data_IF_848103751670
#
_entry.id   IF_848103751670
#
_cell.length_a   1.000
_cell.length_b   1.000
_cell.length_c   1.000
_cell.angle_alpha   90.00
_cell.angle_beta   90.00
_cell.angle_gamma   90.00
#
_symmetry.space_group_name_H-M   'P 1'
#
loop_
_entity.id
_entity.type
_entity.pdbx_description
1 polymer ?
#
# COMPACT_ATOMS: atom_id res chain seq x y z
N UNK A 1 -1.52 -8.29 -15.33
CA UNK A 1 -2.33 -6.97 -15.41
C UNK A 1 -1.19 -6.40 -17.20
N UNK A 2 -2.35 -5.55 -17.90
CA UNK A 2 -1.38 -5.36 -18.94
C UNK A 2 0.08 -4.40 -18.62
N UNK A 3 1.17 -4.83 -19.71
CA UNK A 3 2.25 -4.17 -19.20
C UNK A 3 2.45 -2.70 -20.12
N UNK A 4 1.44 -2.61 -21.16
CA UNK A 4 1.20 -1.57 -22.19
C UNK A 4 0.22 -0.78 -20.95
N UNK A 5 0.30 0.41 -21.84
CA UNK A 5 -0.76 1.76 -21.43
C UNK A 5 -2.33 0.95 -21.72
N UNK A 6 -3.26 1.64 -20.24
CA UNK A 6 -4.44 1.46 -20.76
C UNK A 6 -5.05 2.03 -21.84
N UNK A 7 -4.97 3.24 -22.40
CA UNK A 7 -5.19 3.87 -23.25
C UNK A 7 -4.56 3.43 -24.74
N UNK A 8 -4.07 2.87 -24.52
CA UNK A 8 -3.18 2.66 -25.83
C UNK A 8 -3.94 2.40 -27.82
N UNK A 9 -5.20 1.85 -27.12
CA UNK A 9 -6.17 1.72 -28.50
C UNK A 9 -7.00 2.99 -28.36
N UNK A 10 -6.57 4.40 -27.63
CA UNK A 10 -7.65 5.44 -27.28
C UNK A 10 -7.16 6.62 -28.59
N UNK A 11 -8.41 6.75 -29.14
CA UNK A 11 -7.94 7.95 -30.27
C UNK A 11 -7.59 9.16 -29.99
N UNK A 12 -7.54 9.27 -28.79
CA UNK A 12 -6.73 10.21 -27.41
C UNK A 12 -6.33 9.84 -26.43
N UNK A 13 -5.19 9.77 -26.75
CA UNK A 13 -4.27 9.43 -24.96
C UNK A 13 -4.33 10.56 -24.13
N UNK A 14 -4.62 9.45 -23.13
CA UNK A 14 -4.44 10.95 -21.73
C UNK A 14 -2.76 11.39 -21.83
N UNK A 15 -3.07 12.74 -20.47
CA UNK A 15 -1.70 12.89 -20.70
C UNK A 15 -1.03 12.28 -19.64
N UNK A 16 1.03 12.08 -20.18
CA UNK A 16 1.59 11.55 -19.46
C UNK A 16 1.49 11.68 -17.92
N UNK A 17 1.82 11.20 -16.66
CA UNK A 17 2.16 11.99 -15.71
C UNK A 17 3.44 12.35 -15.90
N UNK A 18 3.69 13.31 -14.93
CA UNK A 18 4.73 14.81 -14.75
C UNK A 18 5.98 14.19 -13.94
N UNK A 19 6.20 12.59 -13.59
CA UNK A 19 7.23 12.14 -12.72
C UNK A 19 7.07 10.59 -12.84
N UNK A 20 8.17 10.31 -12.27
CA UNK A 20 8.59 8.60 -12.67
C UNK A 20 7.99 7.84 -11.33
N UNK A 21 7.27 7.01 -11.60
CA UNK A 21 7.19 6.11 -10.20
C UNK A 21 6.60 4.52 -10.70
N UNK A 22 6.61 3.68 -9.80
CA UNK A 22 6.44 2.31 -9.89
C UNK A 22 5.10 2.16 -9.99
N UNK A 23 4.51 1.07 -9.87
CA UNK A 23 3.21 0.33 -9.93
C UNK A 23 2.68 0.98 -8.36
N UNK A 24 1.25 2.08 -8.38
CA UNK A 24 0.81 2.19 -7.43
C UNK A 24 -0.11 1.24 -6.37
N UNK A 25 0.24 1.19 -5.29
CA UNK A 25 -0.64 0.18 -4.50
C UNK A 25 -2.04 0.99 -4.48
N UNK A 26 -2.55 -0.20 -3.49
CA UNK A 26 -4.36 0.29 -3.21
C UNK A 26 -3.90 1.68 -2.15
N UNK A 27 -4.46 2.02 -1.77
CA UNK A 27 -4.46 3.33 -0.85
C UNK A 27 -6.20 3.22 -0.18
N UNK A 28 -6.05 3.38 1.31
CA UNK A 28 -6.81 3.93 2.07
C UNK A 28 -6.63 4.20 3.13
N UNK A 29 -6.98 5.99 2.40
CA UNK A 29 -6.03 7.18 3.24
C UNK A 29 -7.15 8.08 3.99
N UNK A 30 -7.05 8.41 4.86
CA UNK A 30 -8.00 9.67 5.60
C UNK A 30 -6.85 10.23 5.41
N UNK A 31 -7.46 11.86 6.05
CA UNK A 31 -6.41 13.00 6.21
C UNK A 31 -6.58 13.25 7.62
N UNK A 32 -5.40 14.13 7.87
CA UNK A 32 -5.30 14.37 9.47
C UNK A 32 -6.40 14.95 9.96
N UNK A 33 -6.90 14.29 11.06
CA UNK A 33 -8.07 15.16 11.95
C UNK A 33 -9.30 14.28 10.95
N UNK A 34 -9.33 13.84 9.99
CA UNK A 34 -9.70 12.94 9.74
C UNK A 34 -10.35 11.67 8.90
N UNK A 35 -10.16 10.94 10.24
CA UNK A 35 -9.81 9.23 9.64
C UNK A 35 -10.68 8.56 8.73
N UNK A 36 -10.51 7.90 8.12
CA UNK A 36 -11.11 6.73 7.38
C UNK A 36 -11.95 6.07 8.52
N UNK A 37 -12.98 5.32 9.00
CA UNK A 37 -13.25 4.47 9.91
C UNK A 37 -14.54 3.51 9.35
N UNK A 38 -14.26 2.25 10.20
CA UNK A 38 -14.80 1.34 10.20
C UNK A 38 -15.18 0.46 8.92
N UNK A 39 -13.79 0.22 8.57
CA UNK A 39 -13.43 -0.37 6.96
C UNK A 39 -13.21 -1.56 6.85
N UNK A 40 -14.71 -2.47 6.66
CA UNK A 40 -14.00 -3.82 6.16
C UNK A 40 -13.12 -4.34 5.03
N UNK A 41 -12.45 -5.29 4.73
CA UNK A 41 -12.32 -5.72 3.79
C UNK A 41 -12.19 -7.11 3.17
N UNK A 42 -12.97 -7.97 2.94
CA UNK A 42 -12.88 -9.59 2.82
C UNK A 42 -13.01 -10.28 1.99
N UNK A 43 -12.37 -11.79 1.83
CA UNK A 43 -12.64 -12.32 0.87
C UNK A 43 -12.18 -11.86 -1.03
N UNK A 44 -11.02 -11.47 -0.93
CA UNK A 44 -10.79 -11.01 -2.59
C UNK A 44 -9.07 -11.52 -2.44
N UNK A 45 -8.83 -11.40 -3.69
CA UNK A 45 -7.25 -11.20 -4.49
C UNK A 45 -7.22 -10.40 -5.21
N UNK A 46 -5.78 -9.76 -5.41
CA UNK A 46 -4.92 -8.83 -5.92
C UNK A 46 -3.93 -9.43 -6.50
N UNK A 47 -3.50 -9.10 -8.08
CA UNK A 47 -2.46 -9.78 -8.47
C UNK A 47 -1.88 -8.27 -9.17
N UNK A 48 -0.64 -8.10 -8.27
CA UNK A 48 0.15 -7.08 -8.82
C UNK A 48 1.14 -7.22 -9.51
N UNK A 49 1.67 -6.74 -10.45
CA UNK A 49 2.94 -7.28 -11.80
C UNK A 49 4.44 -6.94 -10.92
N UNK A 50 4.20 -6.24 -9.71
CA UNK A 50 5.08 -6.22 -9.22
C UNK A 50 6.80 -5.29 -9.80
N UNK A 51 7.84 -5.62 -9.90
CA UNK A 51 9.14 -5.04 -10.65
C UNK A 51 9.53 -3.86 -9.79
N UNK A 52 9.15 -3.19 -8.86
CA UNK A 52 9.66 -1.88 -8.11
C UNK A 52 11.04 -1.76 -8.55
N UNK A 53 11.34 -0.63 -9.27
CA UNK A 53 12.43 -0.38 -9.42
C UNK A 53 13.38 1.07 -8.26
N UNK A 54 14.48 0.52 -7.99
CA UNK A 54 14.95 1.94 -6.79
C UNK A 54 15.39 2.62 -7.78
N UNK A 55 16.08 2.91 -8.97
CA UNK A 55 16.15 3.80 -9.86
C UNK A 55 15.68 4.61 -10.72
N UNK A 56 14.16 4.16 -11.07
CA UNK A 56 13.01 4.74 -11.25
C UNK A 56 12.18 5.85 -9.71
N UNK A 57 12.24 5.12 -8.61
CA UNK A 57 11.43 5.85 -7.99
C UNK A 57 11.74 5.24 -6.74
N UNK A 58 11.82 5.72 -5.05
CA UNK A 58 12.38 5.51 -3.91
C UNK A 58 11.78 6.09 -3.06
N UNK A 59 11.07 5.95 -2.34
CA UNK A 59 10.80 6.36 -0.75
C UNK A 59 11.23 5.12 0.11
N UNK A 60 11.93 5.62 0.69
CA UNK A 60 12.55 4.18 2.15
C UNK A 60 10.80 4.37 3.19
N UNK A 61 11.17 3.22 4.00
CA UNK A 61 10.42 3.53 4.89
C UNK A 61 10.77 4.08 6.11
N UNK A 62 12.37 4.78 6.52
CA UNK A 62 12.69 5.35 7.17
C UNK A 62 12.65 7.15 6.70
N UNK A 63 11.62 7.28 5.87
CA UNK A 63 11.37 8.75 5.26
C UNK A 63 9.56 8.04 4.99
N UNK A 64 9.20 7.49 5.68
CA UNK A 64 7.61 7.50 5.15
C UNK A 64 7.04 8.62 5.49
N UNK A 65 7.41 9.83 6.73
CA UNK A 65 6.89 10.79 7.06
C UNK A 65 6.84 11.75 5.76
N UNK A 66 7.64 11.78 4.48
CA UNK A 66 7.87 12.44 3.65
C UNK A 66 6.51 11.96 2.70
N UNK A 67 5.80 11.07 3.06
CA UNK A 67 4.62 11.05 2.30
C UNK A 67 3.80 12.11 2.55
N UNK A 68 3.02 13.14 1.43
CA UNK A 68 2.46 14.15 1.97
C UNK A 68 1.16 13.98 2.49
N UNK A 69 0.44 14.90 2.85
CA UNK A 69 -0.86 14.80 3.06
C UNK A 69 -1.81 15.17 1.93
N UNK A 70 -1.49 16.07 1.07
CA UNK A 70 -2.25 16.58 -0.36
C UNK A 70 -3.64 16.54 -0.31
N UNK A 71 -4.08 17.38 0.85
CA UNK A 71 -5.25 16.91 1.04
C UNK A 71 -6.15 17.79 0.57
N UNK A 72 -5.64 18.64 -0.42
CA UNK A 72 -6.34 19.69 -1.68
C UNK A 72 -5.94 19.22 -2.95
N UNK A 73 -5.36 17.88 -2.91
CA UNK A 73 -5.05 17.39 -4.26
C UNK A 73 -6.02 15.99 -4.61
N UNK A 74 -6.94 16.01 -3.57
CA UNK A 74 -7.71 14.61 -3.60
C UNK A 74 -8.95 14.62 -4.43
N UNK A 75 -9.41 13.66 -5.46
CA UNK A 75 -9.07 12.33 -5.14
C UNK A 75 -8.15 11.72 -5.97
N UNK A 76 -7.13 12.45 -6.46
CA UNK A 76 -5.97 11.70 -7.20
C UNK A 76 -5.16 10.53 -6.85
N UNK A 77 -5.36 9.24 -6.86
CA UNK A 77 -4.58 8.23 -7.00
C UNK A 77 -3.00 8.57 -6.87
N UNK A 78 -2.39 9.77 -7.28
CA UNK A 78 -1.23 9.67 -7.54
C UNK A 78 -0.48 11.13 -6.67
N UNK A 79 -1.36 11.50 -6.21
CA UNK A 79 -0.98 13.19 -5.19
C UNK A 79 -0.35 12.74 -4.19
N UNK A 80 0.15 11.70 -3.40
CA UNK A 80 1.24 10.90 -2.93
C UNK A 80 2.16 10.62 -3.64
N UNK A 81 2.28 10.44 -4.88
CA UNK A 81 3.78 10.33 -5.48
C UNK A 81 4.25 8.98 -5.41
N UNK A 82 5.37 8.45 -4.90
CA UNK A 82 5.85 7.15 -4.92
C UNK A 82 5.21 7.07 -3.36
N UNK A 83 5.10 5.77 -3.47
CA UNK A 83 4.44 5.32 -2.20
C UNK A 83 5.53 3.97 -1.99
N UNK A 84 5.75 3.81 -0.53
CA UNK A 84 6.87 2.57 0.30
C UNK A 84 5.78 1.79 0.48
N UNK A 85 4.80 0.82 -0.72
CA UNK A 85 4.39 -0.40 -0.35
C UNK A 85 3.89 -0.27 -1.92
N UNK A 86 3.91 -1.64 -2.22
CA UNK A 86 3.44 -2.61 -3.41
C UNK A 86 2.11 -3.17 -3.47
N UNK A 87 1.19 -3.62 -2.44
CA UNK A 87 0.16 -3.75 -2.33
C UNK A 87 -1.00 -2.92 -1.42
N UNK A 88 -0.81 -2.04 -0.81
CA UNK A 88 -1.39 -1.79 0.09
C UNK A 88 -1.02 -0.09 0.95
N UNK A 89 -1.09 0.99 0.90
CA UNK A 89 -0.88 1.98 1.89
C UNK A 89 -1.91 2.12 2.47
N UNK A 90 -2.26 2.27 3.79
CA UNK A 90 -2.97 2.45 4.68
C UNK A 90 -2.60 3.78 5.98
N UNK A 91 -3.14 5.11 5.76
CA UNK A 91 -3.22 6.09 6.74
C UNK A 91 -4.25 6.98 7.26
N UNK A 92 -4.35 7.23 8.29
CA UNK A 92 -5.37 7.82 8.92
C UNK A 92 -6.04 7.10 8.94
N UNK A 93 -6.11 6.13 9.30
CA UNK A 93 -7.23 5.13 9.68
C UNK A 93 -7.84 4.97 10.56
N UNK A 94 -8.91 4.54 11.16
CA UNK A 94 -9.55 4.04 12.75
C UNK A 94 -10.47 2.50 12.05
N UNK A 95 -10.48 1.59 13.17
CA UNK A 95 -10.99 0.24 12.88
C UNK A 95 -11.03 -0.39 11.44
N UNK A 96 -9.70 -0.72 11.16
CA UNK A 96 -9.97 -1.63 10.04
C UNK A 96 -9.45 -2.60 10.11
N UNK A 97 -11.08 -3.82 9.56
CA UNK A 97 -10.27 -5.54 9.07
C UNK A 97 -9.64 -5.81 7.95
N UNK A 98 -9.12 -6.33 7.86
CA UNK A 98 -8.56 -7.12 6.89
C UNK A 98 -8.69 -8.62 6.97
N UNK A 99 -9.19 -9.49 6.09
CA UNK A 99 -9.61 -11.02 6.52
C UNK A 99 -10.13 -11.57 5.51
N UNK A 100 -9.03 -12.77 5.24
CA UNK A 100 -9.17 -13.27 3.89
C UNK A 100 -8.64 -12.89 2.71
N UNK A 101 -7.71 -12.62 3.07
CA UNK A 101 -7.10 -11.45 1.89
C UNK A 101 -5.86 -12.47 1.07
N UNK A 102 -5.86 -12.22 -0.57
CA UNK A 102 -4.61 -13.24 -0.94
C UNK A 102 -4.24 -11.82 -1.46
N UNK A 103 -3.13 -11.25 -1.83
CA UNK A 103 -1.87 -10.75 -2.75
C UNK A 103 -0.44 -11.19 -3.38
N UNK A 104 -0.57 -10.49 -4.40
CA UNK A 104 0.27 -11.83 -5.43
C UNK A 104 1.43 -10.75 -5.93
N UNK A 105 2.38 -10.93 -5.97
CA UNK A 105 3.38 -10.24 -6.99
C UNK A 105 3.73 -11.06 -8.13
N UNK A 106 3.35 -10.88 -9.29
CA UNK A 106 3.97 -11.16 -10.07
C UNK A 106 5.79 -11.47 -10.79
N UNK A 107 6.04 -10.73 -10.01
CA UNK A 107 7.88 -10.56 -10.44
C UNK A 107 8.21 -10.03 -9.15
N UNK A 108 8.67 -10.11 -8.35
CA UNK A 108 9.56 -9.17 -7.14
C UNK A 108 9.73 -7.55 -6.88
N UNK A 109 9.21 -7.03 -6.18
CA UNK A 109 9.31 -6.39 -5.52
C UNK A 109 10.40 -5.69 -4.26
N UNK A 110 10.26 -4.40 -4.12
CA UNK A 110 11.54 -4.13 -3.60
C UNK A 110 10.71 -3.53 -2.16
N UNK A 111 9.59 -2.85 -2.53
CA UNK A 111 8.68 -2.73 -0.93
C UNK A 111 7.83 -3.93 -0.40
N UNK A 112 7.79 -3.83 0.61
CA UNK A 112 6.69 -4.57 1.33
C UNK A 112 5.25 -4.52 0.69
N UNK A 113 4.52 -5.85 1.26
CA UNK A 113 2.99 -5.79 0.46
C UNK A 113 2.12 -4.63 1.09
N UNK A 114 2.32 -4.35 2.58
CA UNK A 114 1.58 -3.59 3.36
C UNK A 114 2.18 -2.77 4.13
N UNK A 115 1.95 -1.42 4.05
CA UNK A 115 2.37 -0.55 5.20
C UNK A 115 1.01 0.21 5.83
N UNK A 116 1.23 0.24 7.22
CA UNK A 116 0.12 1.10 7.88
C UNK A 116 1.29 2.15 8.74
N UNK A 117 0.35 3.34 8.59
CA UNK A 117 0.78 4.75 9.24
C UNK A 117 -0.23 5.49 9.57
N UNK A 118 -0.20 5.50 11.02
CA UNK A 118 -1.37 6.41 11.67
C UNK A 118 -2.58 5.55 11.93
N UNK A 119 -2.82 4.25 12.28
CA UNK A 119 -3.93 3.82 11.90
C UNK A 119 -4.08 2.87 13.67
N UNK A 120 -5.68 3.39 13.69
CA UNK A 120 -6.08 2.79 15.27
C UNK A 120 -6.92 1.94 15.24
N UNK A 121 -6.57 0.43 15.68
CA UNK A 121 -7.27 -0.57 16.08
C UNK A 121 -7.24 -1.10 14.23
N UNK A 122 -6.44 -1.92 14.26
CA UNK A 122 -6.27 -2.85 12.85
C UNK A 122 -5.91 -4.43 13.27
N UNK A 123 -7.04 -4.64 12.42
CA UNK A 123 -7.42 -6.34 12.67
C UNK A 123 -6.71 -7.50 11.12
N UNK A 124 -5.80 -8.29 11.40
CA UNK A 124 -5.47 -8.77 9.95
C UNK A 124 -5.82 -10.48 10.31
N UNK A 125 -6.36 -10.84 9.84
CA UNK A 125 -6.61 -12.39 9.36
C UNK A 125 -6.99 -13.02 8.34
N UNK A 126 -5.85 -14.23 8.34
CA UNK A 126 -6.07 -15.19 7.05
C UNK A 126 -5.57 -14.40 5.82
N UNK A 127 -4.16 -13.75 6.06
CA UNK A 127 -3.49 -12.96 5.15
C UNK A 127 -2.73 -14.08 4.39
N UNK A 128 -2.75 -13.79 2.98
CA UNK A 128 -1.94 -14.51 2.18
C UNK A 128 -0.89 -13.10 1.43
N UNK A 129 0.61 -13.61 1.66
CA UNK A 129 1.05 -12.69 0.24
C UNK A 129 2.12 -13.66 0.12
N UNK A 130 1.98 -13.41 -1.56
CA UNK A 130 2.72 -14.37 -2.28
C UNK A 130 3.88 -13.32 -3.28
N UNK A 131 4.72 -12.83 -2.17
CA UNK A 131 6.25 -12.41 -2.58
C UNK A 131 7.13 -12.93 -1.52
N UNK A 132 7.80 -13.73 -1.57
CA UNK A 132 9.01 -13.72 -0.68
C UNK A 132 10.44 -13.20 -0.39
N UNK A 133 10.25 -12.19 -1.32
CA UNK A 133 12.12 -11.76 -1.28
C UNK A 133 11.97 -10.78 0.17
N UNK A 134 11.34 -9.87 0.92
CA UNK A 134 11.36 -8.91 2.62
C UNK A 134 10.58 -10.27 3.05
N UNK A 135 11.33 -10.69 3.96
CA UNK A 135 11.01 -11.16 5.86
C UNK A 135 10.00 -10.66 6.12
N UNK A 136 9.80 -9.29 5.75
CA UNK A 136 8.86 -8.63 6.80
C UNK A 136 7.71 -8.00 5.72
N UNK A 137 6.64 -8.32 5.29
CA UNK A 137 6.00 -7.49 4.48
C UNK A 137 4.60 -6.53 4.93
N UNK A 138 4.58 -6.61 6.61
CA UNK A 138 3.37 -6.12 7.16
C UNK A 138 4.21 -4.83 7.82
N UNK A 139 4.01 -3.79 7.37
CA UNK A 139 4.96 -2.70 8.16
C UNK A 139 4.07 -2.24 8.87
N UNK A 140 4.27 -1.72 10.34
CA UNK A 140 3.69 -0.73 11.06
C UNK A 140 4.32 0.03 11.31
N UNK A 141 3.91 1.58 11.26
CA UNK A 141 4.49 3.31 12.13
C UNK A 141 3.28 3.52 12.38
N UNK A 142 2.93 3.91 13.71
CA UNK A 142 1.87 4.78 14.46
C UNK A 142 0.97 3.82 14.92
N UNK A 143 0.77 2.57 15.32
CA UNK A 143 -0.41 2.02 14.34
C UNK A 143 -0.87 1.46 16.23
N UNK A 144 -1.97 2.25 16.07
CA UNK A 144 -2.74 1.87 17.69
C UNK A 144 -3.40 0.57 17.82
N UNK A 145 -2.88 -0.12 18.92
CA UNK A 145 -3.06 -1.62 18.72
C UNK A 145 -3.94 -2.26 17.59
N UNK A 146 -3.03 -3.53 17.77
CA UNK A 146 -2.92 -4.50 16.43
C UNK A 146 -3.40 -5.82 16.48
N UNK A 147 -4.03 -6.35 15.76
CA UNK A 147 -4.46 -7.86 16.36
C UNK A 147 -4.22 -8.98 14.89
N UNK A 148 -3.25 -9.88 14.86
CA UNK A 148 -3.12 -10.67 13.78
C UNK A 148 -3.17 -12.10 14.47
N UNK A 149 -3.48 -12.69 13.40
CA UNK A 149 -3.51 -14.25 13.23
C UNK A 149 -1.72 -14.67 13.39
N UNK A 150 -1.75 -16.34 13.54
CA UNK A 150 -0.38 -16.81 13.16
C UNK A 150 0.14 -16.63 11.61
N UNK A 151 -0.77 -15.95 10.96
CA UNK A 151 -0.54 -16.21 9.05
C UNK A 151 0.44 -14.83 9.14
N UNK A 152 -0.19 -13.82 9.70
CA UNK A 152 0.32 -12.78 9.77
C UNK A 152 1.61 -12.17 10.50
N UNK A 153 1.31 -12.33 11.93
CA UNK A 153 2.46 -12.21 12.45
C UNK A 153 3.70 -12.37 12.46
N UNK A 154 4.32 -13.37 11.25
CA UNK A 154 5.65 -13.74 11.04
C UNK A 154 5.94 -12.84 9.93
N UNK A 155 4.83 -11.97 9.53
CA UNK A 155 5.08 -10.75 8.41
C UNK A 155 5.46 -9.45 8.92
N UNK A 156 4.92 -9.33 10.06
CA UNK A 156 5.11 -8.05 10.58
C UNK A 156 6.50 -7.07 11.37
N UNK A 157 6.82 -6.21 11.03
CA UNK A 157 7.61 -5.21 11.79
C UNK A 157 6.88 -3.68 11.72
N UNK A 158 7.37 -3.54 13.23
CA UNK A 158 7.06 -2.24 13.48
C UNK A 158 8.16 -1.30 13.66
N UNK A 159 7.84 -0.06 12.89
CA UNK A 159 9.01 0.74 12.80
C UNK A 159 8.92 1.46 14.24
N UNK A 160 10.41 1.74 15.04
CA UNK A 160 10.22 2.57 15.64
C UNK A 160 10.68 3.99 15.26
N UNK A 161 10.21 4.95 16.46
CA UNK A 161 10.41 6.24 16.07
C UNK A 161 11.40 7.07 15.99
#
# INVERSE_FOLDING_TARGET
MPFGRPDIEYDLRGPARSFFHNTFPASITGIPGHSVENVILANFEIVYPGRGNTGLAFLPLSRLNDVPEAEADYPEFHMFGELPAWAFYVRHVKDLTMKNISVKAEAPDYRPAFVFDDVQKLQLSELKIIEDRLKSQVILKDVNRAEFDNSAEKLVKTLEQ
#
